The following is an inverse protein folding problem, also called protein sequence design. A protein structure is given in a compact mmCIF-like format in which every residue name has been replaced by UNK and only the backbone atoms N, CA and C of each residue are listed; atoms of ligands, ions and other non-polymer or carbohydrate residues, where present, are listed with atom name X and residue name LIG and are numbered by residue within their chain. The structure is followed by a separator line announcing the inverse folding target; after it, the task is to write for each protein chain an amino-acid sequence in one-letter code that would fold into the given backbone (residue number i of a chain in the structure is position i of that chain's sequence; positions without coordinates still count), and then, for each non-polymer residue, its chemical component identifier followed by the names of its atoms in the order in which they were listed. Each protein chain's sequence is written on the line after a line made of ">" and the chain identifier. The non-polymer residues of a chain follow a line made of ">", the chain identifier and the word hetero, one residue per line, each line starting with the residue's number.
data_IF_512327256615
#
_entry.id   IF_512327256615
#
_cell.length_a   1.000
_cell.length_b   1.000
_cell.length_c   1.000
_cell.angle_alpha   90.00
_cell.angle_beta   90.00
_cell.angle_gamma   90.00
#
_symmetry.space_group_name_H-M   'P 1'
#
loop_
_entity.id
_entity.type
_entity.pdbx_description
1 polymer ?
#
# COMPACT_ATOMS: atom_id res chain seq x y z
N UNK A 1 -10.46 1.37 -51.57
CA UNK A 1 -10.05 1.89 -50.38
C UNK A 1 -9.84 0.36 -49.45
N UNK A 2 -8.66 0.07 -49.19
CA UNK A 2 -9.15 -1.17 -48.29
C UNK A 2 -9.60 -0.71 -46.96
N UNK A 3 -10.94 -1.57 -46.66
CA UNK A 3 -11.18 -1.32 -44.86
C UNK A 3 -10.41 -1.16 -43.79
N UNK A 4 -10.61 -0.58 -43.42
CA UNK A 4 -9.68 0.10 -42.24
C UNK A 4 -10.55 -0.98 -41.44
N UNK A 5 -10.18 -2.23 -41.05
CA UNK A 5 -10.92 -2.93 -39.45
C UNK A 5 -10.05 -2.92 -38.48
N UNK A 6 -10.72 -2.24 -37.81
CA UNK A 6 -10.11 -2.01 -36.35
C UNK A 6 -9.82 -3.58 -35.82
N UNK A 7 -8.97 -3.65 -35.31
CA UNK A 7 -8.27 -5.16 -34.87
C UNK A 7 -8.61 -5.26 -33.25
N UNK A 8 -9.51 -6.00 -33.04
CA UNK A 8 -9.79 -5.84 -31.68
C UNK A 8 -10.87 -4.95 -30.97
N UNK A 9 -11.42 -4.76 -29.79
CA UNK A 9 -12.92 -4.18 -29.35
C UNK A 9 -12.59 -3.84 -27.97
N UNK A 10 -13.80 -2.90 -27.31
CA UNK A 10 -13.87 -3.28 -26.05
C UNK A 10 -14.62 -4.77 -26.47
N UNK A 11 -13.84 -5.76 -24.46
CA UNK A 11 -14.62 -6.55 -24.06
C UNK A 11 -13.74 -8.35 -25.02
N UNK A 12 -13.17 -7.39 -26.31
CA UNK A 12 -12.14 -8.44 -26.70
C UNK A 12 -10.92 -9.12 -25.98
N UNK A 13 -10.68 -10.69 -26.27
CA UNK A 13 -9.35 -10.79 -25.61
C UNK A 13 -7.93 -10.59 -26.63
N UNK A 14 -7.82 -8.82 -26.18
CA UNK A 14 -6.52 -8.84 -26.78
C UNK A 14 -5.13 -8.69 -25.85
N UNK A 15 -4.28 -9.53 -26.36
CA UNK A 15 -2.61 -9.66 -25.27
C UNK A 15 -2.31 -8.21 -25.24
N UNK A 16 -1.72 -7.89 -24.35
CA UNK A 16 -0.90 -6.91 -23.50
C UNK A 16 0.19 -6.02 -24.93
N UNK A 17 -0.29 -4.91 -25.01
CA UNK A 17 0.23 -4.42 -25.87
C UNK A 17 2.31 -4.20 -25.87
N UNK A 18 2.21 -4.37 -24.93
CA UNK A 18 4.17 -4.73 -24.61
C UNK A 18 4.11 -6.14 -24.67
N UNK A 19 3.67 -7.09 -24.92
CA UNK A 19 3.60 -8.48 -24.09
C UNK A 19 4.90 -9.17 -25.15
N UNK A 20 4.73 -8.71 -26.28
CA UNK A 20 6.22 -9.06 -27.01
C UNK A 20 7.13 -8.79 -26.62
N UNK A 21 7.62 -7.74 -26.14
CA UNK A 21 8.40 -7.24 -25.81
C UNK A 21 8.78 -7.36 -24.69
N UNK A 22 7.92 -7.78 -23.73
CA UNK A 22 8.26 -8.57 -22.52
C UNK A 22 8.70 -9.91 -22.61
N UNK A 23 8.37 -10.75 -23.63
CA UNK A 23 9.07 -12.15 -23.66
C UNK A 23 10.44 -12.02 -24.66
N UNK A 24 10.63 -11.01 -25.28
CA UNK A 24 11.93 -10.88 -25.80
C UNK A 24 13.39 -10.33 -25.32
N UNK A 25 12.67 -9.61 -23.94
CA UNK A 25 13.54 -8.84 -23.20
C UNK A 25 14.08 -7.57 -23.69
N UNK A 26 13.32 -6.95 -24.73
CA UNK A 26 13.57 -5.34 -25.53
C UNK A 26 12.36 -4.77 -24.99
N UNK A 27 11.74 -4.60 -23.60
CA UNK A 27 10.93 -3.60 -22.94
C UNK A 27 11.82 -3.02 -21.78
N UNK A 28 12.18 -1.65 -22.16
CA UNK A 28 13.04 -0.85 -21.49
C UNK A 28 12.44 -0.79 -19.97
N UNK A 29 12.97 -1.27 -19.04
CA UNK A 29 12.51 -0.94 -17.42
C UNK A 29 13.42 0.43 -17.31
N UNK A 30 13.03 1.74 -15.82
CA UNK A 30 14.16 2.46 -15.64
C UNK A 30 15.83 2.18 -15.44
N UNK A 31 16.24 1.08 -15.66
CA UNK A 31 17.78 0.77 -15.18
C UNK A 31 17.87 0.45 -16.30
N UNK A 32 17.42 0.02 -17.47
CA UNK A 32 17.67 -0.27 -18.81
C UNK A 32 18.24 0.67 -19.50
N UNK A 33 17.55 2.51 -19.18
CA UNK A 33 18.11 3.44 -19.38
C UNK A 33 19.05 3.62 -19.91
N UNK A 34 19.75 3.84 -21.09
CA UNK A 34 21.27 4.52 -21.60
C UNK A 34 21.66 5.65 -20.69
N UNK A 35 22.75 4.91 -20.09
CA UNK A 35 23.37 6.51 -18.99
C UNK A 35 24.06 6.99 -20.03
N UNK A 36 23.73 8.20 -18.97
CA UNK A 36 24.42 9.78 -20.08
C UNK A 36 26.04 9.55 -18.87
N UNK A 37 26.82 9.88 -20.13
CA UNK A 37 28.65 9.48 -19.85
C UNK A 37 28.50 10.65 -18.43
N UNK A 38 29.51 9.62 -17.60
CA UNK A 38 30.33 10.32 -16.24
C UNK A 38 28.29 10.52 -15.39
N UNK A 39 27.42 9.62 -15.13
CA UNK A 39 26.62 9.04 -14.36
C UNK A 39 27.14 8.53 -13.18
N UNK A 40 26.50 9.19 -11.88
CA UNK A 40 27.29 8.57 -10.95
C UNK A 40 26.05 7.89 -10.17
N UNK A 41 26.77 6.80 -9.25
CA UNK A 41 25.23 5.82 -8.22
C UNK A 41 25.45 6.04 -7.04
N UNK A 42 23.99 5.95 -6.78
CA UNK A 42 23.72 6.69 -5.26
C UNK A 42 23.70 5.47 -4.05
N UNK A 43 23.78 5.43 -2.73
CA UNK A 43 23.30 4.79 -1.82
C UNK A 43 22.78 5.70 -0.81
N UNK A 44 22.18 5.09 0.09
CA UNK A 44 21.37 5.65 1.65
C UNK A 44 21.84 5.15 2.66
N UNK A 45 22.07 6.09 3.45
CA UNK A 45 22.67 6.12 4.51
C UNK A 45 21.83 5.92 5.71
N UNK A 46 21.60 4.48 6.52
CA UNK A 46 20.06 3.68 7.24
C UNK A 46 20.52 3.96 8.96
N UNK A 47 19.39 4.41 9.28
CA UNK A 47 19.47 4.23 10.84
C UNK A 47 19.54 2.70 11.18
N UNK A 48 20.51 2.10 12.20
CA UNK A 48 20.47 0.55 12.74
C UNK A 48 19.67 0.45 14.02
N UNK A 49 18.97 1.76 14.09
CA UNK A 49 18.25 1.78 15.43
C UNK A 49 16.35 2.16 15.28
N UNK A 50 15.42 1.18 15.47
CA UNK A 50 14.03 1.69 15.79
C UNK A 50 13.34 2.80 16.11
N UNK A 51 14.04 3.16 17.49
CA UNK A 51 14.12 4.81 17.92
C UNK A 51 15.04 5.02 18.20
N UNK A 52 15.64 6.18 18.24
CA UNK A 52 16.83 6.71 18.82
C UNK A 52 16.99 8.47 18.64
N UNK A 53 17.26 9.33 19.87
CA UNK A 53 18.03 10.60 19.82
C UNK A 53 19.59 10.62 18.97
N UNK A 54 19.71 11.13 17.49
CA UNK A 54 21.07 11.24 17.25
C UNK A 54 21.74 11.95 18.28
N UNK A 55 23.27 11.65 18.58
CA UNK A 55 24.13 12.07 19.52
C UNK A 55 24.81 13.58 18.20
N UNK A 56 25.94 12.50 17.93
CA UNK A 56 26.61 12.20 16.27
C UNK A 56 26.80 11.76 15.63
N UNK A 57 27.06 12.31 14.12
CA UNK A 57 26.71 11.99 13.04
C UNK A 57 28.48 11.85 12.66
N UNK A 58 29.42 11.18 12.51
CA UNK A 58 30.54 11.17 11.83
C UNK A 58 30.63 10.55 9.97
N UNK A 59 30.74 11.02 9.23
CA UNK A 59 30.65 10.40 7.91
C UNK A 59 32.39 10.93 7.16
N UNK A 60 33.29 11.14 8.14
CA UNK A 60 34.53 11.26 7.56
C UNK A 60 35.03 10.11 6.70
N UNK A 61 34.88 9.00 6.94
CA UNK A 61 35.27 7.43 6.56
C UNK A 61 34.35 7.27 5.04
N UNK A 62 33.10 8.08 5.30
CA UNK A 62 32.40 7.99 3.89
C UNK A 62 32.95 9.09 3.15
N UNK A 63 33.04 10.25 3.32
CA UNK A 63 33.69 10.88 2.35
C UNK A 63 35.08 10.54 1.90
N UNK A 64 36.09 9.64 2.44
CA UNK A 64 36.94 9.69 1.97
C UNK A 64 37.12 8.19 1.00
N UNK A 65 35.90 7.45 1.37
CA UNK A 65 36.15 5.82 0.77
C UNK A 65 36.11 6.33 -1.20
N UNK A 66 36.82 5.08 -1.67
CA UNK A 66 37.08 5.01 -2.90
C UNK A 66 35.88 5.34 -3.67
N UNK A 67 36.20 6.25 -4.57
CA UNK A 67 34.85 6.78 -5.62
C UNK A 67 34.51 7.46 -4.99
N UNK A 68 34.07 7.51 -4.32
CA UNK A 68 32.95 8.44 -3.36
C UNK A 68 33.14 10.45 -3.56
N UNK A 69 32.11 10.32 -4.63
CA UNK A 69 32.01 12.15 -5.34
C UNK A 69 31.28 12.98 -3.98
N UNK A 70 30.58 12.63 -3.44
CA UNK A 70 29.62 13.38 -2.82
C UNK A 70 28.66 12.66 -1.87
N UNK A 71 28.66 13.29 -0.52
CA UNK A 71 28.10 13.13 0.68
C UNK A 71 26.81 14.01 1.08
N UNK A 72 25.85 14.00 1.19
CA UNK A 72 24.77 15.17 1.61
C UNK A 72 23.64 14.22 2.79
N UNK A 73 23.22 15.51 3.74
CA UNK A 73 22.94 14.94 4.92
C UNK A 73 21.47 16.09 4.97
N UNK A 74 20.35 16.27 5.28
CA UNK A 74 19.51 17.35 5.35
C UNK A 74 19.44 18.35 5.78
N UNK A 75 20.70 18.48 6.03
CA UNK A 75 21.58 19.85 5.87
C UNK A 75 21.93 20.73 4.33
N UNK A 76 22.23 19.79 3.72
CA UNK A 76 22.39 20.14 2.02
C UNK A 76 21.18 20.26 1.53
N UNK A 77 20.03 20.22 1.48
CA UNK A 77 18.67 20.17 0.73
C UNK A 77 18.24 21.98 1.09
N UNK A 78 18.31 21.90 -0.30
CA UNK A 78 18.07 23.61 -0.50
C UNK A 78 16.50 24.12 0.08
N UNK A 79 15.48 23.06 -0.63
CA UNK A 79 14.28 23.23 -0.23
C UNK A 79 13.94 22.37 0.94
N UNK A 80 12.73 21.81 0.61
CA UNK A 80 11.87 21.40 2.21
C UNK A 80 12.92 19.67 2.08
N UNK A 81 12.84 19.28 3.78
CA UNK A 81 13.17 18.44 3.94
C UNK A 81 11.72 17.29 4.10
N UNK A 82 11.42 16.76 3.15
CA UNK A 82 9.89 16.22 3.28
C UNK A 82 9.77 15.20 1.98
N UNK A 83 8.68 14.05 2.39
CA UNK A 83 8.60 13.68 0.94
C UNK A 83 7.01 13.03 0.94
N UNK A 84 6.56 13.43 2.50
CA UNK A 84 5.21 12.83 2.60
C UNK A 84 3.68 13.16 1.86
N UNK A 85 3.21 12.22 1.89
CA UNK A 85 2.21 12.30 0.25
C UNK A 85 0.67 12.96 0.70
N UNK A 86 0.69 12.83 1.88
CA UNK A 86 -0.58 13.75 2.48
C UNK A 86 -0.73 14.73 3.79
N UNK A 87 0.75 14.50 4.64
CA UNK A 87 1.14 14.81 5.69
C UNK A 87 2.57 15.40 5.51
N UNK A 88 3.11 16.45 5.56
CA UNK A 88 4.57 16.86 5.98
C UNK A 88 5.13 16.13 7.44
N UNK A 89 5.13 15.06 7.53
CA UNK A 89 5.39 14.14 8.45
C UNK A 89 6.81 13.26 8.32
N UNK A 90 7.14 13.16 6.61
CA UNK A 90 8.65 12.19 6.58
C UNK A 90 9.43 12.61 5.78
N UNK A 91 10.94 13.02 6.92
CA UNK A 91 11.39 13.62 6.31
C UNK A 91 12.23 12.71 5.52
N UNK A 92 13.06 13.27 4.32
CA UNK A 92 14.29 12.59 3.45
C UNK A 92 15.10 12.40 4.23
N UNK A 93 15.76 12.77 4.87
CA UNK A 93 17.03 12.30 5.88
C UNK A 93 16.23 12.88 7.30
N UNK A 94 16.46 11.92 8.14
CA UNK A 94 16.70 12.33 9.49
C UNK A 94 17.43 12.75 10.27
N UNK A 95 17.17 14.19 10.81
CA UNK A 95 17.96 15.30 11.82
C UNK A 95 17.87 14.57 13.15
N UNK A 96 17.44 15.05 14.18
CA UNK A 96 17.73 14.93 15.29
C UNK A 96 17.22 13.22 16.04
N UNK A 97 16.45 12.85 15.14
CA UNK A 97 16.17 11.85 16.07
C UNK A 97 15.16 10.68 14.86
N UNK A 98 15.89 9.06 15.70
CA UNK A 98 15.61 8.44 14.08
C UNK A 98 14.18 7.36 14.51
N UNK A 99 13.08 7.31 13.70
CA UNK A 99 11.83 6.59 14.21
C UNK A 99 11.60 5.24 14.11
N UNK A 100 12.85 4.53 12.92
CA UNK A 100 12.10 3.61 12.64
C UNK A 100 13.72 2.84 12.30
N UNK A 101 13.98 1.61 12.18
CA UNK A 101 15.32 0.88 11.37
C UNK A 101 14.94 1.00 9.84
N UNK A 102 16.24 1.43 9.24
CA UNK A 102 15.94 1.54 8.21
C UNK A 102 16.21 2.80 7.69
N UNK A 103 15.43 4.26 8.59
CA UNK A 103 15.27 5.48 8.11
C UNK A 103 17.00 5.89 7.75
N UNK A 104 16.34 6.93 6.43
CA UNK A 104 17.36 7.67 5.83
C UNK A 104 18.16 8.49 6.60
N UNK A 105 19.16 8.61 6.80
CA UNK A 105 19.99 9.74 7.46
C UNK A 105 21.11 10.71 6.54
N UNK A 106 21.42 9.81 5.55
CA UNK A 106 22.42 10.83 4.81
C UNK A 106 22.37 9.77 3.38
N UNK A 107 22.74 10.28 1.90
CA UNK A 107 23.14 9.64 0.69
C UNK A 107 24.78 10.02 0.40
N UNK A 108 24.90 9.02 -0.40
CA UNK A 108 26.15 9.10 -0.97
C UNK A 108 25.98 9.18 -2.56
N UNK A 109 26.64 9.70 -2.90
CA UNK A 109 27.22 9.86 -5.18
C UNK A 109 28.80 8.72 -5.11
N UNK A 110 28.96 7.91 -5.56
CA UNK A 110 30.04 7.62 -5.88
C UNK A 110 30.12 7.18 -7.69
N UNK A 111 31.36 6.75 -7.81
CA UNK A 111 31.43 6.14 -9.38
C UNK A 111 30.92 4.88 -9.87
N UNK A 112 30.92 3.95 -8.74
CA UNK A 112 30.20 2.93 -9.37
C UNK A 112 28.77 2.41 -7.80
N UNK A 113 27.76 1.78 -8.50
CA UNK A 113 26.65 1.20 -7.59
C UNK A 113 27.70 0.58 -6.03
N UNK A 114 28.66 -0.19 -6.25
CA UNK A 114 29.49 -1.16 -5.22
C UNK A 114 30.18 -0.20 -4.14
N UNK A 115 30.74 0.66 -4.98
CA UNK A 115 31.67 2.14 -4.22
C UNK A 115 30.34 2.65 -3.34
N UNK A 116 29.17 3.07 -3.77
CA UNK A 116 27.80 3.84 -2.86
C UNK A 116 27.30 3.29 -1.78
N UNK A 117 27.27 1.81 -2.06
CA UNK A 117 26.84 0.96 -0.94
C UNK A 117 27.73 0.59 -0.12
N UNK A 118 28.91 0.14 -0.30
CA UNK A 118 30.01 0.07 0.49
C UNK A 118 30.37 1.33 1.53
N UNK A 119 30.86 2.31 0.85
CA UNK A 119 30.84 3.76 1.91
C UNK A 119 29.83 4.08 2.17
N UNK A 120 28.84 3.99 2.27
CA UNK A 120 27.36 4.32 2.91
C UNK A 120 27.56 3.20 4.70
N UNK A 121 27.81 2.38 4.15
CA UNK A 121 28.37 1.21 5.42
C UNK A 121 29.72 1.94 6.23
N UNK A 122 30.30 2.54 5.89
CA UNK A 122 31.49 3.12 6.55
C UNK A 122 31.15 4.22 7.70
N UNK A 123 29.91 4.82 7.72
CA UNK A 123 28.86 6.15 8.69
C UNK A 123 29.44 5.29 10.15
N UNK A 124 30.03 6.21 10.88
CA UNK A 124 29.82 6.03 12.65
C UNK A 124 28.61 7.43 13.19
N UNK A 125 27.58 6.45 13.55
CA UNK A 125 26.24 7.17 14.28
C UNK A 125 26.42 6.63 15.76
N UNK A 126 26.67 7.80 16.14
CA UNK A 126 26.23 7.51 18.21
C UNK A 126 24.78 7.98 18.47
N UNK A 127 24.42 6.92 18.69
CA UNK A 127 23.00 6.94 19.48
C UNK A 127 22.29 6.86 20.71
N UNK A 128 21.23 7.95 21.37
CA UNK A 128 20.78 7.71 22.63
C UNK A 128 19.37 6.61 21.83
N UNK A 129 19.37 5.76 22.64
CA UNK A 129 17.88 4.87 22.03
C UNK A 129 16.77 4.96 23.19
N UNK A 130 15.67 5.28 22.77
CA UNK A 130 14.68 5.39 22.94
C UNK A 130 13.76 4.23 23.05
N UNK A 131 12.26 3.87 24.01
CA UNK A 131 11.49 3.04 23.88
C UNK A 131 10.58 3.40 22.69
N UNK A 132 11.15 2.42 21.98
CA UNK A 132 10.40 1.99 21.02
C UNK A 132 9.08 1.52 20.89
N UNK A 133 7.80 1.38 20.03
CA UNK A 133 6.70 0.90 20.39
C UNK A 133 6.69 0.01 19.05
N UNK A 134 6.25 -0.86 18.40
CA UNK A 134 6.97 -1.93 17.40
C UNK A 134 5.23 -3.28 17.54
N UNK A 135 4.28 -3.09 17.87
CA UNK A 135 3.63 -3.29 17.67
C UNK A 135 1.41 -2.80 17.65
N UNK A 136 0.93 -2.57 16.92
CA UNK A 136 -0.50 -1.99 17.40
C UNK A 136 -0.52 -1.90 18.92
N UNK A 137 -0.74 -3.02 19.65
CA UNK A 137 -0.84 -3.04 21.19
C UNK A 137 -0.17 -2.27 22.01
N UNK A 138 1.08 -2.01 21.98
CA UNK A 138 1.88 -0.89 22.59
C UNK A 138 1.45 0.30 22.04
N UNK A 139 1.61 0.57 20.83
CA UNK A 139 1.17 1.88 20.06
C UNK A 139 -0.40 2.21 21.27
N UNK A 140 -0.97 1.34 21.11
CA UNK A 140 -2.72 1.62 21.83
C UNK A 140 -2.57 1.96 23.38
N UNK A 141 -1.24 1.00 24.00
CA UNK A 141 -1.62 1.05 25.20
C UNK A 141 -0.84 2.82 25.54
N UNK A 142 -0.10 3.17 25.11
CA UNK A 142 1.02 4.49 25.23
C UNK A 142 0.14 5.39 24.29
N UNK A 143 -1.15 4.88 24.01
CA UNK A 143 -2.17 6.13 23.07
C UNK A 143 -1.33 7.01 21.99
N UNK A 144 -0.47 5.92 21.25
CA UNK A 144 0.41 6.76 20.15
C UNK A 144 -0.31 6.44 18.61
N UNK A 145 -0.51 7.47 17.95
CA UNK A 145 -1.65 7.41 16.89
C UNK A 145 -0.86 8.68 15.99
N UNK A 146 -0.60 8.13 14.88
CA UNK A 146 0.29 9.31 13.58
C UNK A 146 -1.53 10.20 12.65
N UNK A 147 -2.79 9.24 13.65
CA UNK A 147 -3.97 10.29 13.24
C UNK A 147 -5.31 9.92 14.04
N UNK A 148 -6.04 11.19 14.17
CA UNK A 148 -7.14 10.53 14.95
C UNK A 148 -7.82 9.31 14.59
N UNK A 149 -8.28 8.67 16.25
CA UNK A 149 -9.21 7.90 16.00
C UNK A 149 -10.36 8.31 15.40
N UNK A 150 -11.19 6.88 14.24
CA UNK A 150 -12.28 7.56 13.84
C UNK A 150 -13.29 6.57 14.36
N UNK A 151 -14.51 6.84 14.53
CA UNK A 151 -15.48 5.66 14.58
C UNK A 151 -16.76 6.01 14.05
N UNK A 152 -17.71 4.98 13.64
CA UNK A 152 -18.41 4.57 12.74
C UNK A 152 -19.61 4.09 13.45
N UNK A 153 -20.76 4.83 13.51
CA UNK A 153 -22.20 3.86 14.56
C UNK A 153 -23.21 4.14 13.38
N UNK A 154 -24.14 2.66 13.40
CA UNK A 154 -25.45 2.48 12.66
C UNK A 154 -26.39 1.96 13.70
N UNK A 155 -27.18 2.44 14.03
CA UNK A 155 -28.57 1.83 14.96
C UNK A 155 -28.22 2.00 16.74
N UNK A 156 -28.27 0.75 17.10
CA UNK A 156 -27.67 0.42 18.95
C UNK A 156 -27.05 -0.74 18.71
N UNK A 157 -26.33 -0.94 18.45
CA UNK A 157 -25.08 -1.69 18.34
C UNK A 157 -25.40 -2.35 20.02
N UNK A 158 -24.73 -1.72 20.63
CA UNK A 158 -24.98 -2.48 22.30
C UNK A 158 -26.42 -3.15 22.98
N UNK A 159 -27.31 -2.04 22.45
CA UNK A 159 -28.84 -2.83 23.17
C UNK A 159 -28.97 -4.68 21.97
N UNK A 160 -28.86 -4.16 21.10
CA UNK A 160 -28.87 -5.31 20.04
C UNK A 160 -28.31 -6.98 20.28
N UNK A 161 -26.65 -6.47 20.98
CA UNK A 161 -26.06 -7.50 21.37
C UNK A 161 -26.31 -7.82 22.76
N UNK A 162 -26.42 -7.31 23.64
CA UNK A 162 -27.34 -7.55 24.68
C UNK A 162 -28.27 -8.23 25.12
N UNK A 163 -29.37 -7.49 23.76
CA UNK A 163 -31.08 -8.67 23.76
C UNK A 163 -30.63 -9.32 23.00
N UNK A 164 -29.58 -10.22 22.64
CA UNK A 164 -29.46 -11.10 21.38
C UNK A 164 -29.61 -12.37 21.83
N UNK A 165 -30.18 -13.56 21.61
CA UNK A 165 -30.35 -15.12 21.98
C UNK A 165 -28.93 -15.10 22.31
N UNK A 166 -28.12 -15.31 21.38
CA UNK A 166 -26.93 -15.90 21.45
C UNK A 166 -25.47 -14.46 21.14
N UNK A 167 -24.26 -14.97 21.81
CA UNK A 167 -22.93 -13.45 21.83
C UNK A 167 -22.09 -14.13 21.79
N UNK A 168 -21.14 -13.82 21.01
CA UNK A 168 -19.60 -13.98 21.06
C UNK A 168 -19.03 -13.13 20.64
N UNK A 169 -17.80 -13.10 21.56
CA UNK A 169 -16.38 -12.62 21.08
C UNK A 169 -15.40 -13.35 21.21
N UNK A 170 -14.66 -12.53 20.02
CA UNK A 170 -13.38 -12.70 19.39
C UNK A 170 -12.08 -11.69 18.91
N UNK A 171 -11.16 -12.50 18.75
CA UNK A 171 -9.75 -11.70 18.42
C UNK A 171 -9.09 -12.15 16.87
N UNK A 172 -8.66 -11.42 15.62
CA UNK A 172 -7.86 -12.01 14.91
C UNK A 172 -6.88 -10.51 14.42
N UNK A 173 -5.24 -11.41 14.43
CA UNK A 173 -4.35 -10.48 14.00
C UNK A 173 -4.37 -11.00 12.61
N UNK A 174 -4.29 -10.00 11.59
CA UNK A 174 -3.99 -10.25 10.33
C UNK A 174 -2.78 -9.67 10.12
N UNK A 175 -1.52 -10.00 9.44
CA UNK A 175 -0.44 -9.88 9.50
C UNK A 175 0.26 -8.88 8.45
N UNK A 176 0.84 -8.33 8.21
CA UNK A 176 1.21 -7.27 7.00
C UNK A 176 2.09 -8.15 5.63
N UNK A 177 2.58 -7.08 4.94
CA UNK A 177 2.40 -8.00 3.11
C UNK A 177 3.40 -7.09 2.81
N UNK A 178 4.76 -7.36 2.78
CA UNK A 178 5.76 -6.69 1.59
C UNK A 178 5.28 -7.47 -0.30
N UNK A 179 5.25 -5.85 -1.00
CA UNK A 179 4.27 -5.88 -2.22
C UNK A 179 5.69 -7.36 -2.97
N UNK A 180 6.39 -7.09 -3.21
CA UNK A 180 7.77 -7.56 -3.77
C UNK A 180 7.74 -7.58 -5.09
N UNK A 181 7.06 -6.28 -6.02
CA UNK A 181 7.62 -5.85 -7.13
C UNK A 181 8.79 -6.37 -7.38
N UNK A 182 8.89 -7.08 -8.95
CA UNK A 182 9.90 -7.71 -8.98
C UNK A 182 11.12 -6.55 -9.53
N UNK A 183 10.55 -5.50 -10.02
CA UNK A 183 11.82 -4.20 -10.31
C UNK A 183 11.60 -3.45 -8.93
N UNK A 184 12.38 -3.14 -8.34
CA UNK A 184 12.83 -2.68 -6.96
C UNK A 184 12.80 -1.33 -7.48
N UNK A 185 12.86 -0.02 -6.06
CA UNK A 185 13.17 1.04 -5.95
C UNK A 185 14.16 1.59 -7.08
N UNK A 186 14.03 2.26 -8.03
CA UNK A 186 14.73 3.12 -8.61
C UNK A 186 14.71 4.42 -9.24
N UNK A 187 15.24 5.30 -9.25
CA UNK A 187 15.10 6.65 -9.96
C UNK A 187 16.29 6.93 -10.61
N UNK A 188 16.57 6.95 -12.03
CA UNK A 188 17.27 7.95 -12.40
C UNK A 188 17.33 9.48 -12.87
N UNK A 189 17.64 10.19 -12.08
CA UNK A 189 17.97 11.84 -11.71
C UNK A 189 18.83 13.01 -13.06
N UNK A 190 18.48 13.35 -14.22
CA UNK A 190 19.58 13.68 -14.88
C UNK A 190 18.93 15.34 -14.78
N UNK A 191 20.27 15.85 -14.49
CA UNK A 191 20.58 17.16 -14.72
C UNK A 191 20.39 18.15 -16.09
N UNK A 192 18.99 19.38 -16.49
CA UNK A 192 19.17 20.00 -18.00
C UNK A 192 19.25 21.12 -17.32
N UNK A 193 19.32 21.87 -18.60
CA UNK A 193 19.68 23.61 -18.75
C UNK A 193 18.73 24.04 -17.82
N UNK A 194 19.47 25.40 -17.51
CA UNK A 194 18.88 26.16 -16.69
C UNK A 194 18.24 26.00 -15.35
N UNK A 195 18.82 24.82 -14.93
CA UNK A 195 18.74 24.08 -13.49
C UNK A 195 17.67 23.24 -13.15
N UNK A 196 16.95 23.04 -14.43
CA UNK A 196 15.87 21.85 -14.56
C UNK A 196 16.58 20.51 -14.32
N UNK A 197 15.29 19.73 -14.11
CA UNK A 197 15.63 17.89 -13.54
C UNK A 197 14.63 16.94 -14.13
N UNK A 198 14.81 15.97 -14.77
CA UNK A 198 14.43 15.12 -15.48
C UNK A 198 14.85 14.10 -14.84
N UNK A 199 13.46 12.99 -14.28
CA UNK A 199 13.56 11.84 -13.12
C UNK A 199 13.05 10.94 -13.78
N UNK A 200 13.48 9.72 -14.21
CA UNK A 200 13.03 8.64 -14.66
C UNK A 200 12.97 7.97 -13.58
N UNK A 201 11.51 7.40 -12.81
CA UNK A 201 11.17 6.84 -11.35
C UNK A 201 10.45 5.90 -12.14
N UNK A 202 10.27 4.60 -11.02
CA UNK A 202 9.62 3.47 -11.00
C UNK A 202 8.82 4.11 -10.13
N UNK A 203 7.48 4.51 -10.79
CA UNK A 203 6.60 4.79 -9.76
C UNK A 203 4.83 5.55 -10.56
N UNK A 204 3.95 5.43 -9.64
CA UNK A 204 2.53 5.07 -9.77
C UNK A 204 1.93 6.73 -9.65
N UNK A 205 2.51 7.48 -9.15
CA UNK A 205 2.15 8.83 -9.37
C UNK A 205 3.17 9.82 -9.67
N UNK A 206 3.81 9.86 -11.25
CA UNK A 206 5.01 10.83 -11.56
C UNK A 206 4.65 12.14 -11.32
N UNK A 207 3.73 12.47 -11.03
CA UNK A 207 2.81 14.17 -10.64
C UNK A 207 3.52 14.16 -9.10
N UNK A 208 3.21 13.55 -7.97
CA UNK A 208 3.36 12.85 -6.70
C UNK A 208 4.84 13.58 -6.80
N UNK A 209 5.60 12.58 -7.24
CA UNK A 209 7.04 12.64 -7.65
C UNK A 209 7.57 14.05 -7.99
N UNK A 210 6.98 14.53 -8.88
CA UNK A 210 7.44 15.74 -9.56
C UNK A 210 7.27 17.05 -8.49
N UNK A 211 6.50 16.72 -7.77
CA UNK A 211 5.54 18.02 -6.19
C UNK A 211 7.03 17.84 -5.28
N UNK A 212 7.34 16.40 -4.73
CA UNK A 212 8.35 16.14 -3.56
C UNK A 212 9.64 16.62 -4.14
N UNK A 213 10.32 16.14 -5.76
CA UNK A 213 11.35 16.10 -5.76
C UNK A 213 11.88 18.18 -5.83
N UNK A 214 10.64 18.94 -7.00
CA UNK A 214 10.46 20.67 -6.94
C UNK A 214 10.70 20.73 -5.58
N UNK A 215 10.34 20.87 -4.67
CA UNK A 215 9.89 20.89 -3.17
C UNK A 215 11.36 20.96 -2.24
N UNK A 216 12.02 19.25 -2.52
CA UNK A 216 13.72 19.05 -1.92
C UNK A 216 14.30 20.19 -2.66
N UNK A 217 14.25 20.15 -4.04
CA UNK A 217 15.46 21.03 -4.91
C UNK A 217 15.41 22.38 -5.02
N UNK A 218 13.86 23.26 -4.22
CA UNK A 218 13.68 24.92 -4.04
C UNK A 218 13.37 24.70 -5.48
N UNK A 219 12.69 23.85 -6.29
CA UNK A 219 12.26 24.34 -7.73
C UNK A 219 10.58 24.37 -7.48
N UNK A 220 10.03 25.42 -9.04
CA UNK A 220 8.81 24.94 -9.28
C UNK A 220 8.74 23.78 -9.86
N UNK A 221 7.55 23.02 -9.29
CA UNK A 221 7.02 22.16 -10.15
C UNK A 221 7.40 21.75 -12.19
N UNK A 222 7.43 23.02 -12.78
CA UNK A 222 7.38 23.27 -13.76
C UNK A 222 9.42 22.95 -14.06
N UNK A 223 10.02 23.30 -13.52
CA UNK A 223 11.50 23.02 -13.86
C UNK A 223 11.56 21.36 -13.55
N UNK A 224 11.07 20.20 -13.19
CA UNK A 224 11.16 19.12 -12.82
C UNK A 224 10.25 18.39 -13.78
N UNK A 225 10.20 17.43 -14.44
CA UNK A 225 9.81 16.59 -15.26
C UNK A 225 9.97 14.89 -14.57
N UNK A 226 8.97 14.36 -14.40
CA UNK A 226 9.05 12.69 -14.19
C UNK A 226 8.56 12.02 -15.29
N UNK A 227 9.03 10.79 -15.88
CA UNK A 227 9.44 10.07 -16.98
C UNK A 227 8.75 8.68 -16.44
N UNK A 228 8.10 7.60 -16.47
CA UNK A 228 7.63 6.44 -16.00
C UNK A 228 6.99 5.63 -17.13
N UNK A 229 8.00 5.04 -17.89
CA UNK A 229 7.41 4.16 -19.54
C UNK A 229 6.64 3.33 -18.83
N UNK A 230 7.00 2.56 -17.91
CA UNK A 230 6.39 1.36 -17.07
C UNK A 230 7.11 0.76 -15.57
N UNK A 231 6.61 -0.31 -14.83
CA UNK A 231 7.09 -0.57 -14.05
C UNK A 231 7.39 -2.00 -13.63
N UNK A 232 8.03 -2.74 -13.51
CA UNK A 232 8.43 -4.40 -12.89
C UNK A 232 7.27 -4.13 -11.89
N UNK A 233 6.40 -3.72 -11.72
CA UNK A 233 5.21 -4.59 -10.65
C UNK A 233 5.40 -3.02 -9.63
N UNK A 234 3.96 -2.73 -9.17
CA UNK A 234 3.93 -1.61 -8.14
C UNK A 234 3.30 -1.99 -7.08
N UNK A 235 1.69 -2.43 -6.91
CA UNK A 235 1.10 -3.20 -6.19
C UNK A 235 0.75 -2.07 -5.13
N UNK A 236 0.62 -0.45 -5.07
CA UNK A 236 0.92 0.17 -4.61
C UNK A 236 1.56 1.36 -3.52
N UNK A 237 2.87 -0.63 -3.71
CA UNK A 237 4.15 0.15 -3.03
C UNK A 237 4.71 1.21 -3.42
N UNK A 238 4.51 1.49 -4.71
CA UNK A 238 5.26 2.97 -5.83
C UNK A 238 4.18 4.14 -5.85
N UNK A 239 3.34 4.06 -4.86
CA UNK A 239 2.18 4.90 -4.89
C UNK A 239 2.92 6.55 -4.50
N UNK A 240 3.54 6.42 -2.95
CA UNK A 240 4.09 7.57 -2.60
C UNK A 240 5.70 7.33 -2.23
N UNK A 241 5.68 5.76 -1.88
CA UNK A 241 7.36 5.31 -1.82
C UNK A 241 8.39 5.80 -2.84
N UNK A 242 8.52 6.03 -3.88
CA UNK A 242 9.36 6.05 -4.76
C UNK A 242 9.89 7.78 -4.38
N UNK A 243 8.88 8.10 -4.00
CA UNK A 243 9.46 10.43 -3.62
C UNK A 243 10.79 9.97 -3.14
N UNK A 244 11.00 8.81 -1.56
CA UNK A 244 12.28 8.98 -0.97
C UNK A 244 13.63 9.12 -2.58
N UNK A 245 13.06 7.97 -3.04
CA UNK A 245 14.70 7.79 -3.96
C UNK A 245 14.73 8.98 -5.03
N UNK A 246 13.36 9.04 -5.79
CA UNK A 246 13.72 10.45 -6.88
C UNK A 246 14.10 11.95 -5.62
N UNK A 247 13.95 11.89 -4.74
CA UNK A 247 14.29 13.13 -3.90
C UNK A 247 16.11 13.31 -3.72
N UNK A 248 16.41 11.84 -3.15
CA UNK A 248 17.71 11.65 -2.78
C UNK A 248 18.78 11.47 -4.40
N UNK A 249 18.13 10.80 -5.21
CA UNK A 249 18.75 11.21 -6.60
C UNK A 249 18.64 12.54 -7.30
N UNK A 250 18.14 13.27 -7.10
CA UNK A 250 17.73 14.57 -7.61
C UNK A 250 18.54 15.17 -6.96
N UNK A 251 18.75 15.59 -5.46
CA UNK A 251 19.27 16.41 -4.80
C UNK A 251 20.81 15.91 -5.02
N UNK A 252 21.48 14.46 -5.10
CA UNK A 252 22.56 14.36 -5.60
C UNK A 252 22.95 14.81 -6.74
N UNK A 253 21.98 14.92 -8.12
CA UNK A 253 22.70 14.90 -9.02
C UNK A 253 22.44 16.67 -9.50
N UNK A 254 21.62 17.73 -8.02
CA UNK A 254 22.00 18.99 -8.14
C UNK A 254 23.84 19.15 -7.54
N UNK A 255 23.98 18.82 -6.71
CA UNK A 255 24.88 19.03 -5.88
C UNK A 255 26.11 18.80 -6.99
N UNK A 256 25.73 17.40 -7.37
CA UNK A 256 27.44 17.08 -8.06
C UNK A 256 27.03 17.88 -9.71
N UNK A 257 26.38 18.21 -10.16
CA UNK A 257 25.71 18.37 -11.64
C UNK A 257 25.93 17.59 -12.69
N UNK A 258 25.68 16.01 -12.25
CA UNK A 258 25.77 14.70 -12.88
C UNK A 258 24.58 14.23 -12.75
N UNK A 259 24.44 13.49 -13.49
CA UNK A 259 23.21 12.24 -13.22
C UNK A 259 23.21 11.54 -11.91
N UNK A 260 22.48 10.79 -11.81
CA UNK A 260 22.27 10.02 -10.54
C UNK A 260 21.68 8.71 -10.80
N UNK A 261 22.19 7.62 -10.75
CA UNK A 261 21.42 6.47 -10.64
C UNK A 261 21.55 5.95 -9.25
N UNK A 262 20.06 5.47 -8.81
CA UNK A 262 19.89 5.35 -7.41
C UNK A 262 18.91 3.85 -7.75
N UNK A 263 19.64 2.78 -7.84
CA UNK A 263 19.09 1.71 -7.83
C UNK A 263 19.17 1.03 -6.42
N UNK A 264 17.92 1.14 -5.53
CA UNK A 264 17.85 0.29 -4.42
C UNK A 264 18.21 -1.43 -4.25
N UNK A 265 18.61 -1.95 -3.99
CA UNK A 265 18.98 -3.34 -3.01
C UNK A 265 17.65 -3.97 -2.57
N UNK A 266 17.44 -5.30 -2.69
CA UNK A 266 16.34 -5.86 -2.70
C UNK A 266 16.15 -6.05 -1.11
N UNK A 267 17.34 -5.51 -0.33
CA UNK A 267 17.51 -6.07 1.23
C UNK A 267 16.86 -4.71 1.88
N UNK A 268 17.68 -3.70 1.02
CA UNK A 268 17.30 -2.30 1.50
C UNK A 268 15.96 -2.01 1.09
N UNK A 269 15.82 -2.26 0.22
CA UNK A 269 13.82 -2.07 -0.90
C UNK A 269 13.24 -2.45 0.74
N UNK A 270 12.92 -3.70 0.80
CA UNK A 270 12.74 -4.63 1.73
C UNK A 270 12.47 -3.57 3.59
N UNK A 271 13.30 -2.96 3.24
CA UNK A 271 13.82 -2.60 4.70
C UNK A 271 13.12 -0.67 4.91
N UNK A 272 13.15 -0.31 3.80
CA UNK A 272 12.75 0.88 3.63
C UNK A 272 11.40 1.74 3.23
N UNK A 273 11.01 0.50 2.73
CA UNK A 273 9.67 1.04 1.93
C UNK A 273 8.74 0.31 2.53
N UNK A 274 7.24 1.00 2.81
CA UNK A 274 5.99 0.65 3.78
C UNK A 274 5.62 -0.65 2.82
N UNK A 275 4.84 -1.38 3.77
CA UNK A 275 4.26 -2.46 3.47
C UNK A 275 2.27 -2.02 3.82
N UNK A 276 1.96 -3.28 3.55
CA UNK A 276 0.48 -3.28 3.71
C UNK A 276 0.48 -3.07 5.33
N UNK A 277 -0.29 -2.67 5.87
CA UNK A 277 -0.76 -2.68 7.16
C UNK A 277 -1.55 -3.80 7.70
N UNK A 278 -0.83 -4.28 8.99
CA UNK A 278 -1.40 -5.03 9.70
C UNK A 278 -2.81 -5.16 10.65
N UNK A 279 -3.22 -5.57 11.05
CA UNK A 279 -4.60 -5.23 11.67
C UNK A 279 -4.76 -5.97 12.66
N UNK A 280 -5.18 -5.38 13.88
CA UNK A 280 -6.03 -6.56 15.18
C UNK A 280 -6.83 -6.29 14.81
N UNK A 281 -7.85 -7.03 14.76
CA UNK A 281 -9.57 -7.28 14.75
C UNK A 281 -10.33 -7.39 16.19
N UNK A 282 -10.70 -6.77 16.86
CA UNK A 282 -11.70 -6.87 17.85
C UNK A 282 -13.06 -6.91 17.90
N UNK A 283 -13.87 -8.00 18.04
CA UNK A 283 -15.35 -8.03 17.83
C UNK A 283 -15.96 -8.95 18.93
N UNK A 284 -16.99 -7.92 19.08
CA UNK A 284 -18.25 -8.62 19.77
C UNK A 284 -19.72 -8.61 18.94
N UNK A 285 -20.19 -9.76 18.75
CA UNK A 285 -21.15 -10.35 18.10
C UNK A 285 -22.77 -10.46 19.03
N UNK A 286 -23.61 -10.40 18.64
CA UNK A 286 -25.04 -10.81 19.03
C UNK A 286 -25.79 -11.08 17.60
N UNK A 287 -26.55 -12.83 17.99
CA UNK A 287 -27.08 -13.12 16.47
C UNK A 287 -28.05 -14.07 17.32
N UNK A 288 -29.21 -14.28 16.26
CA UNK A 288 -30.16 -15.31 16.17
C UNK A 288 -29.93 -16.91 16.17
N UNK A 289 -30.73 -17.25 16.62
CA UNK A 289 -30.73 -19.25 16.12
C UNK A 289 -30.47 -19.36 14.71
N UNK A 290 -31.00 -18.20 14.13
CA UNK A 290 -30.86 -18.68 12.41
C UNK A 290 -29.56 -18.57 12.19
N UNK A 291 -28.97 -17.82 13.08
CA UNK A 291 -27.28 -17.34 12.39
C UNK A 291 -27.34 -15.52 11.78
N UNK A 292 -28.88 -15.44 12.24
CA UNK A 292 -28.58 -13.57 11.44
C UNK A 292 -28.25 -12.60 12.75
N UNK A 293 -27.07 -12.09 12.05
CA UNK A 293 -26.35 -10.32 12.57
C UNK A 293 -27.49 -9.84 13.51
N UNK A 294 -27.18 -9.67 14.58
CA UNK A 294 -28.68 -8.39 15.23
C UNK A 294 -27.56 -7.16 15.32
N UNK A 295 -26.75 -7.44 16.13
CA UNK A 295 -25.92 -6.31 16.17
C UNK A 295 -24.42 -7.05 16.52
N UNK A 296 -23.22 -5.85 15.90
CA UNK A 296 -22.04 -5.93 15.95
C UNK A 296 -20.96 -4.75 16.31
N UNK A 297 -20.09 -4.95 17.40
CA UNK A 297 -18.94 -4.30 18.13
C UNK A 297 -17.62 -4.43 16.83
N UNK A 298 -16.81 -3.76 16.30
CA UNK A 298 -15.78 -3.69 15.49
C UNK A 298 -14.60 -2.65 16.65
N UNK A 299 -13.45 -3.45 17.14
CA UNK A 299 -12.45 -2.22 16.97
C UNK A 299 -11.43 -2.81 16.46
N UNK A 300 -11.01 -1.73 15.26
CA UNK A 300 -10.02 -1.91 14.40
C UNK A 300 -8.80 -1.21 15.10
N UNK A 301 -7.31 -2.22 15.41
CA UNK A 301 -6.34 -1.57 15.47
C UNK A 301 -4.89 -1.80 14.27
N UNK A 302 -5.12 -0.55 12.82
CA UNK A 302 -4.38 -0.57 12.09
C UNK A 302 -2.40 -0.14 12.35
N UNK A 303 -1.49 -1.32 12.21
CA UNK A 303 -0.38 -0.50 12.17
C UNK A 303 0.14 0.44 11.58
N UNK A 304 0.11 1.78 11.78
CA UNK A 304 0.36 2.42 10.70
C UNK A 304 1.76 2.71 10.40
N UNK A 305 3.19 2.46 11.05
CA UNK A 305 4.08 3.05 11.30
C UNK A 305 4.72 4.34 11.62
N UNK A 306 5.47 4.99 11.20
CA UNK A 306 6.15 6.06 12.15
C UNK A 306 5.51 7.33 11.40
N UNK A 307 5.15 7.60 10.45
CA UNK A 307 4.46 8.99 9.98
C UNK A 307 3.09 8.15 9.02
N UNK A 308 2.10 9.40 8.42
CA UNK A 308 0.74 9.26 8.50
C UNK A 308 0.59 8.32 6.97
N UNK A 309 1.69 8.69 6.04
CA UNK A 309 1.68 8.45 4.79
C UNK A 309 -0.38 7.92 4.20
N UNK A 310 -0.25 6.83 3.58
CA UNK A 310 -1.67 6.79 2.93
C UNK A 310 -2.57 6.18 4.35
N UNK A 311 -2.31 6.18 5.35
CA UNK A 311 -3.00 5.76 6.40
C UNK A 311 -4.18 5.83 6.82
N UNK A 312 -4.59 7.00 7.05
CA UNK A 312 -5.81 7.61 7.11
C UNK A 312 -6.95 7.05 6.10
N UNK A 313 -6.84 7.07 4.73
CA UNK A 313 -7.92 6.43 3.93
C UNK A 313 -7.78 4.73 3.63
N UNK A 314 -6.36 4.35 4.15
CA UNK A 314 -6.49 3.14 4.63
C UNK A 314 -7.62 2.44 5.44
N UNK A 315 -7.29 3.03 6.79
CA UNK A 315 -7.74 2.60 7.66
C UNK A 315 -9.42 2.81 7.63
N UNK A 316 -10.14 4.08 6.56
CA UNK A 316 -11.25 4.15 6.67
C UNK A 316 -11.80 3.37 5.42
N UNK A 317 -11.19 3.17 4.77
CA UNK A 317 -11.23 1.65 3.66
C UNK A 317 -11.53 0.22 4.23
N UNK A 318 -10.68 0.00 5.42
CA UNK A 318 -10.85 -0.70 6.03
C UNK A 318 -12.39 -0.72 6.72
N UNK A 319 -12.62 0.74 7.55
CA UNK A 319 -14.30 0.64 8.23
C UNK A 319 -15.36 0.59 6.93
N UNK A 320 -15.08 0.68 6.14
CA UNK A 320 -15.87 0.72 5.01
C UNK A 320 -16.30 -0.51 4.51
N UNK A 321 -15.35 -1.50 5.04
CA UNK A 321 -15.31 -2.42 4.41
C UNK A 321 -15.38 -3.81 5.43
N UNK A 322 -15.83 -3.17 6.27
CA UNK A 322 -16.24 -4.35 7.39
C UNK A 322 -17.24 -4.72 7.62
N UNK A 323 -18.55 -4.21 6.33
CA UNK A 323 -19.94 -5.45 6.22
C UNK A 323 -19.30 -6.41 5.24
N UNK A 324 -18.36 -6.20 4.23
CA UNK A 324 -18.36 -7.18 3.08
C UNK A 324 -19.72 -7.47 2.62
N UNK A 325 -20.15 -8.29 2.73
CA UNK A 325 -21.27 -8.44 1.71
C UNK A 325 -22.90 -8.87 2.74
N UNK A 326 -22.12 -8.29 3.75
CA UNK A 326 -23.43 -8.89 4.67
C UNK A 326 -24.04 -7.45 5.39
N UNK A 327 -25.34 -7.42 5.48
CA UNK A 327 -26.43 -6.52 5.83
C UNK A 327 -26.18 -6.04 7.16
N UNK A 328 -25.09 -5.13 8.23
CA UNK A 328 -25.30 -5.03 9.30
C UNK A 328 -26.26 -3.61 10.24
N UNK A 329 -27.41 -3.96 10.46
CA UNK A 329 -28.77 -3.41 10.99
C UNK A 329 -27.45 -1.89 12.47
N UNK A 330 -27.62 -2.86 12.94
CA UNK A 330 -26.73 -2.28 14.34
C UNK A 330 -25.08 -2.60 14.43
N UNK A 331 -24.70 -1.43 13.83
CA UNK A 331 -23.37 -1.60 13.81
C UNK A 331 -22.27 -0.86 14.55
N UNK A 332 -21.52 -0.92 15.55
CA UNK A 332 -20.20 0.04 15.72
C UNK A 332 -18.75 -0.15 15.37
N UNK A 333 -17.69 0.81 14.68
CA UNK A 333 -16.71 0.15 14.19
C UNK A 333 -15.63 1.28 14.67
N UNK A 334 -14.66 1.11 15.73
CA UNK A 334 -13.84 1.88 16.35
C UNK A 334 -12.51 1.37 15.45
N UNK A 335 -11.45 2.70 14.92
CA UNK A 335 -10.36 2.23 14.07
C UNK A 335 -9.68 2.96 14.93
N UNK A 336 -8.45 2.45 14.88
CA UNK A 336 -7.02 3.46 15.54
C UNK A 336 -5.88 3.32 14.31
N UNK A 337 -5.67 4.29 14.62
CA UNK A 337 -4.15 4.62 13.39
C UNK A 337 -3.11 4.65 14.30
N UNK A 338 -2.56 3.31 14.47
CA UNK A 338 -1.40 3.22 15.68
C UNK A 338 -0.01 3.89 15.22
N UNK A 339 0.33 4.92 15.69
CA UNK A 339 2.00 5.51 15.38
C UNK A 339 2.57 3.60 16.08
N UNK A 340 4.00 3.12 15.21
CA UNK A 340 5.10 2.45 15.89
C UNK A 340 5.81 2.81 15.43
N UNK A 341 7.09 2.59 15.65
CA UNK A 341 8.62 2.45 15.67
C UNK A 341 9.01 1.64 14.46
N UNK A 342 8.14 1.93 12.96
CA UNK A 342 8.68 0.85 12.55
C UNK A 342 8.46 1.40 10.77
N UNK A 343 8.51 1.36 9.88
CA UNK A 343 8.95 2.39 8.27
C UNK A 343 6.92 2.69 8.17
N UNK A 344 7.00 3.69 7.81
CA UNK A 344 5.59 3.99 7.28
C UNK A 344 4.99 2.90 6.41
N UNK A 345 3.93 2.12 6.89
CA UNK A 345 3.15 1.49 5.90
C UNK A 345 2.14 2.29 5.08
N UNK A 346 1.89 1.83 3.60
CA UNK A 346 1.61 2.09 2.45
C UNK A 346 0.62 1.68 1.90
N UNK A 347 -0.16 2.23 0.40
CA UNK A 347 -0.73 1.23 0.06
C UNK A 347 -0.18 -0.41 -0.40
N UNK A 348 -1.60 -1.15 -0.29
CA UNK A 348 -0.73 -2.42 -0.86
C UNK A 348 -2.26 -2.48 -1.58
N UNK A 349 -2.46 -3.11 -3.06
CA UNK A 349 -3.57 -3.33 -3.36
C UNK A 349 -4.90 -4.07 -2.45
N UNK A 350 -5.98 -3.79 -2.22
CA UNK A 350 -6.81 -3.44 -1.98
C UNK A 350 -7.36 -2.62 -0.84
N UNK A 351 -5.83 -2.15 -0.33
CA UNK A 351 -5.80 -0.45 0.63
C UNK A 351 -6.49 -0.67 1.76
N UNK A 352 -6.55 -1.56 2.30
CA UNK A 352 -7.02 -1.98 3.76
C UNK A 352 -8.63 -2.58 3.75
N UNK A 353 -8.97 -2.60 2.72
CA UNK A 353 -10.63 -3.39 2.30
C UNK A 353 -10.51 -5.07 2.69
N UNK A 354 -9.43 -5.64 2.55
CA UNK A 354 -9.01 -7.35 2.82
C UNK A 354 -9.19 -7.30 4.17
N UNK A 355 -8.17 -6.16 4.79
CA UNK A 355 -8.05 -6.63 6.89
C UNK A 355 -9.69 -6.23 6.96
N UNK A 356 -10.64 -5.44 6.53
CA UNK A 356 -11.99 -4.56 7.04
C UNK A 356 -12.73 -6.07 6.80
N UNK A 357 -12.43 -7.06 5.64
CA UNK A 357 -13.38 -7.47 5.71
C UNK A 357 -12.95 -9.20 6.18
N UNK A 358 -11.90 -8.91 6.75
CA UNK A 358 -11.58 -10.39 7.85
C UNK A 358 -11.93 -10.46 8.58
N UNK A 359 -12.22 -9.47 9.41
CA UNK A 359 -12.99 -9.33 10.75
C UNK A 359 -14.62 -10.12 10.76
N UNK A 360 -15.44 -9.57 10.31
CA UNK A 360 -16.87 -10.49 9.31
C UNK A 360 -16.89 -11.49 9.14
N UNK A 361 -15.50 -11.85 7.92
CA UNK A 361 -15.86 -13.32 7.69
C UNK A 361 -15.13 -14.14 8.89
N UNK A 362 -14.36 -13.95 9.77
CA UNK A 362 -14.26 -14.35 10.99
C UNK A 362 -15.83 -14.82 12.09
N UNK A 363 -16.32 -13.91 12.04
CA UNK A 363 -17.39 -13.64 12.93
C UNK A 363 -18.84 -14.47 12.06
N UNK A 364 -18.84 -14.60 11.03
CA UNK A 364 -19.70 -15.69 10.51
C UNK A 364 -19.43 -16.93 10.65
N UNK A 365 -18.21 -17.14 10.52
CA UNK A 365 -17.41 -18.40 10.36
C UNK A 365 -17.79 -18.97 11.72
N UNK A 366 -17.36 -18.07 12.79
CA UNK A 366 -17.97 -18.83 14.20
C UNK A 366 -19.53 -18.56 14.83
N UNK A 367 -20.22 -17.87 14.31
CA UNK A 367 -21.38 -18.07 14.27
C UNK A 367 -22.38 -19.49 13.46
N UNK A 368 -21.57 -19.92 12.14
CA UNK A 368 -21.54 -21.15 11.74
C UNK A 368 -21.17 -22.38 12.94
N UNK A 369 -19.62 -22.35 13.31
CA UNK A 369 -19.52 -23.27 13.88
C UNK A 369 -20.30 -23.45 15.96
N UNK A 370 -20.76 -22.13 15.89
CA UNK A 370 -21.48 -22.21 17.14
C UNK A 370 -22.80 -23.06 16.66
N UNK A 371 -23.52 -23.27 15.88
CA UNK A 371 -24.71 -23.19 15.56
C UNK A 371 -25.06 -24.23 14.43
N UNK A 372 -23.59 -24.74 14.77
CA UNK A 372 -23.45 -26.33 13.93
C UNK A 372 -23.93 -26.54 12.31
N UNK A 373 -23.92 -25.06 11.69
CA UNK A 373 -24.47 -24.92 10.57
C UNK A 373 -23.55 -24.94 9.53
N UNK A 374 -23.68 -24.82 8.30
CA UNK A 374 -22.80 -24.50 6.96
C UNK A 374 -22.68 -23.08 6.66
N UNK A 375 -21.14 -22.60 7.08
CA UNK A 375 -20.62 -21.26 6.55
C UNK A 375 -21.30 -20.36 5.83
N UNK A 376 -21.39 -21.24 4.43
CA UNK A 376 -22.27 -20.62 3.41
C UNK A 376 -23.57 -20.33 3.27
N UNK A 377 -24.30 -21.02 4.37
CA UNK A 377 -25.67 -21.07 4.67
C UNK A 377 -26.09 -19.56 5.52
N UNK A 378 -25.24 -19.23 6.25
CA UNK A 378 -25.20 -18.21 7.41
C UNK A 378 -24.48 -17.03 6.56
N UNK A 379 -23.87 -17.33 5.73
CA UNK A 379 -23.66 -15.56 4.82
C UNK A 379 -24.67 -15.47 4.08
N UNK A 380 -25.25 -16.71 3.04
CA UNK A 380 -26.48 -15.90 2.52
C UNK A 380 -27.37 -15.40 3.27
N UNK A 381 -27.92 -15.89 4.37
CA UNK A 381 -28.94 -15.27 5.21
C UNK A 381 -28.60 -14.09 5.63
N UNK A 382 -27.28 -13.13 5.48
CA UNK A 382 -26.94 -12.46 6.02
C UNK A 382 -26.30 -11.11 5.22
N UNK A 383 -26.84 -11.76 3.56
CA UNK A 383 -26.41 -10.71 2.70
C UNK A 383 -27.27 -9.27 2.77
N UNK A 384 -26.71 -8.41 1.77
CA UNK A 384 -27.30 -7.25 1.54
C UNK A 384 -28.25 -7.35 0.48
N UNK A 385 -29.65 -7.04 0.80
CA UNK A 385 -30.69 -7.49 -0.03
C UNK A 385 -31.06 -6.21 -1.15
N UNK A 386 -32.02 -6.61 -1.96
CA UNK A 386 -32.41 -5.94 -3.25
C UNK A 386 -33.03 -4.98 -3.10
N UNK A 387 -34.04 -5.15 -2.39
CA UNK A 387 -35.19 -4.12 -1.88
C UNK A 387 -35.04 -3.32 -1.06
N UNK A 388 -35.31 -4.10 0.26
CA UNK A 388 -35.14 -4.28 1.57
C UNK A 388 -33.54 -4.28 1.69
N UNK A 389 -32.91 -4.06 3.26
CA UNK A 389 -31.94 -4.45 3.76
C UNK A 389 -30.53 -3.86 2.66
N UNK A 390 -30.38 -2.86 2.41
CA UNK A 390 -29.69 -2.82 1.08
C UNK A 390 -28.80 -1.48 1.16
N UNK A 391 -28.79 -0.54 2.21
CA UNK A 391 -28.17 0.43 2.61
C UNK A 391 -26.84 0.33 3.50
N UNK A 392 -25.89 0.13 2.99
CA UNK A 392 -24.60 0.40 3.92
C UNK A 392 -24.56 0.78 5.17
N UNK A 393 -23.83 0.57 6.45
CA UNK A 393 -23.47 1.61 7.52
C UNK A 393 -23.02 2.27 7.29
N UNK A 394 -22.04 3.35 6.30
CA UNK A 394 -21.96 4.25 5.85
C UNK A 394 -23.35 4.91 5.29
N UNK A 395 -24.05 4.51 4.42
CA UNK A 395 -25.31 5.66 4.34
C UNK A 395 -25.33 4.90 2.77
N UNK A 396 -24.14 4.63 2.27
CA UNK A 396 -24.62 4.18 0.81
C UNK A 396 -25.44 3.48 0.30
N UNK A 397 -26.42 3.56 -0.32
CA UNK A 397 -27.32 2.92 -0.96
C UNK A 397 -26.28 1.46 -1.92
N UNK A 398 -26.83 0.34 -1.95
CA UNK A 398 -26.09 -0.70 -3.44
C UNK A 398 -27.39 -0.76 -4.44
N UNK A 399 -26.89 -0.49 -5.06
CA UNK A 399 -27.89 -0.72 -6.33
C UNK A 399 -27.27 -1.84 -7.14
N UNK A 400 -28.01 -2.42 -7.90
CA UNK A 400 -27.39 -3.81 -9.01
C UNK A 400 -26.88 -4.74 -8.14
N UNK A 401 -27.65 -5.40 -7.00
CA UNK A 401 -26.89 -5.99 -6.07
C UNK A 401 -26.87 -7.45 -6.31
N UNK A 402 -25.87 -7.65 -7.65
CA UNK A 402 -25.63 -9.24 -8.25
C UNK A 402 -25.42 -10.58 -7.11
N UNK A 403 -24.71 -10.21 -5.83
CA UNK A 403 -24.56 -11.43 -4.85
C UNK A 403 -25.09 -12.67 -4.96
N UNK A 404 -26.18 -12.68 -4.53
CA UNK A 404 -26.97 -13.82 -5.05
C UNK A 404 -26.94 -14.97 -5.97
N UNK A 405 -26.86 -14.04 -7.30
CA UNK A 405 -27.03 -14.58 -8.46
C UNK A 405 -25.23 -15.70 -8.62
N UNK A 406 -24.00 -14.24 -8.39
CA UNK A 406 -23.07 -14.79 -8.68
C UNK A 406 -22.67 -15.87 -7.47
N UNK A 407 -22.93 -15.54 -6.10
CA UNK A 407 -23.32 -16.94 -5.45
C UNK A 407 -23.53 -18.02 -5.82
N UNK A 408 -24.47 -18.12 -5.90
CA UNK A 408 -25.81 -19.22 -6.42
C UNK A 408 -25.10 -19.96 -7.88
N UNK A 409 -24.68 -19.41 -8.48
CA UNK A 409 -23.40 -20.02 -9.92
C UNK A 409 -22.67 -20.42 -9.51
N UNK A 410 -21.76 -19.78 -8.73
CA UNK A 410 -20.54 -20.78 -8.13
C UNK A 410 -20.87 -21.79 -7.16
N UNK A 411 -21.72 -21.52 -6.37
CA UNK A 411 -22.62 -22.60 -5.47
C UNK A 411 -22.82 -24.13 -6.43
N UNK A 412 -23.88 -23.87 -7.82
CA UNK A 412 -23.44 -24.77 -8.32
C UNK A 412 -22.77 -25.47 -9.33
N UNK A 413 -22.02 -24.43 -10.03
CA UNK A 413 -21.05 -24.73 -11.16
C UNK A 413 -19.72 -25.30 -10.26
N UNK A 414 -19.77 -25.16 -9.20
CA UNK A 414 -18.41 -26.09 -8.11
C UNK A 414 -18.87 -27.04 -7.37
N UNK A 415 -19.85 -27.52 -7.27
CA UNK A 415 -20.57 -28.49 -6.87
C UNK A 415 -20.18 -28.14 -5.46
N UNK A 416 -20.72 -27.42 -4.87
CA UNK A 416 -20.17 -26.62 -3.41
C UNK A 416 -20.54 -28.20 -2.91
N UNK A 417 -22.11 -28.51 -2.48
CA UNK A 417 -22.53 -29.03 -1.13
C UNK A 417 -22.01 -30.82 -1.45
N UNK A 418 -22.04 -30.97 -2.97
CA UNK A 418 -21.49 -32.65 -2.82
C UNK A 418 -19.75 -32.70 -2.67
N UNK A 419 -19.43 -32.19 -2.74
CA UNK A 419 -17.64 -31.93 -2.52
C UNK A 419 -17.81 -32.03 -0.69
N UNK A 420 -17.82 -30.49 -0.16
CA UNK A 420 -18.75 -30.92 1.46
C UNK A 420 -19.17 -32.23 1.23
N UNK A 421 -19.90 -32.69 1.25
CA UNK A 421 -20.29 -34.38 1.89
C UNK A 421 -19.23 -34.85 1.42
N UNK A 422 -18.84 -35.18 0.76
CA UNK A 422 -17.31 -36.02 0.37
C UNK A 422 -16.53 -35.45 0.81
N UNK A 423 -15.74 -34.20 1.39
CA UNK A 423 -14.99 -33.37 2.37
C UNK A 423 -14.86 -34.61 4.05
N UNK A 424 -16.33 -34.54 4.35
CA UNK A 424 -16.53 -34.93 5.59
C UNK A 424 -16.60 -36.32 5.61
N UNK A 425 -16.93 -37.16 4.82
CA UNK A 425 -16.71 -38.55 4.83
C UNK A 425 -15.21 -38.66 4.77
N UNK A 426 -14.39 -38.19 4.01
CA UNK A 426 -13.14 -38.27 3.95
C UNK A 426 -12.52 -37.96 5.19
N UNK A 427 -12.77 -36.81 6.02
CA UNK A 427 -12.44 -36.55 7.55
C UNK A 427 -12.70 -37.33 8.48
N UNK A 428 -13.68 -37.96 8.03
CA UNK A 428 -13.98 -38.92 9.43
C UNK A 428 -13.34 -40.76 9.28
N UNK A 429 -12.77 -40.61 8.11
CA UNK A 429 -11.65 -41.88 8.36
C UNK A 429 -10.28 -41.42 8.15
N UNK A 430 -9.96 -40.29 8.11
CA UNK A 430 -8.47 -40.06 7.97
C UNK A 430 -8.02 -38.82 9.35
N UNK A 431 -7.43 -39.79 10.11
CA UNK A 431 -6.94 -38.96 11.81
C UNK A 431 -6.13 -38.34 11.43
N UNK A 432 -5.53 -38.01 10.12
CA UNK A 432 -4.16 -37.32 10.24
C UNK A 432 -4.07 -35.85 9.07
N UNK A 433 -4.75 -36.21 7.51
CA UNK A 433 -5.20 -35.68 6.90
C UNK A 433 -6.44 -35.02 6.72
N UNK A 434 -6.67 -33.48 6.80
CA UNK A 434 -8.20 -32.95 6.60
C UNK A 434 -7.93 -32.39 5.87
N UNK A 435 -9.36 -32.34 4.81
CA UNK A 435 -9.64 -31.30 3.88
C UNK A 435 -10.68 -30.45 4.66
N UNK A 436 -10.66 -29.14 3.76
CA UNK A 436 -11.43 -28.15 3.44
C UNK A 436 -11.88 -27.38 2.74
N UNK A 437 -13.02 -26.59 2.54
CA UNK A 437 -13.62 -26.22 1.72
C UNK A 437 -14.08 -24.56 2.28
N UNK A 438 -14.13 -23.62 1.39
CA UNK A 438 -14.93 -22.72 1.54
C UNK A 438 -15.32 -22.04 0.20
N UNK A 439 -16.35 -21.34 0.30
CA UNK A 439 -17.12 -19.77 -0.32
C UNK A 439 -16.83 -19.43 0.42
N UNK A 440 -17.04 -17.60 -0.34
CA UNK A 440 -16.50 -16.31 0.58
C UNK A 440 -16.93 -14.89 -0.39
N UNK A 441 -18.02 -14.44 -0.23
CA UNK A 441 -18.36 -13.59 -1.03
C UNK A 441 -17.28 -12.12 -1.33
N UNK A 442 -17.32 -11.24 -1.80
CA UNK A 442 -16.27 -10.02 -1.94
C UNK A 442 -17.50 -8.59 -2.45
N UNK A 443 -18.05 -7.92 -1.25
CA UNK A 443 -18.11 -6.56 -2.01
C UNK A 443 -17.03 -5.64 -1.98
N UNK A 444 -16.70 -5.03 -3.25
CA UNK A 444 -15.80 -3.81 -2.70
C UNK A 444 -15.66 -2.52 -3.35
N UNK A 445 -16.23 -1.25 -2.70
CA UNK A 445 -15.84 -0.27 -3.36
C UNK A 445 -14.76 0.44 -4.54
N UNK A 446 -15.63 1.14 -5.57
CA UNK A 446 -14.82 1.50 -6.39
C UNK A 446 -14.44 3.34 -6.75
N UNK A 447 -13.53 3.57 -5.92
CA UNK A 447 -13.29 5.42 -6.12
C UNK A 447 -12.60 5.70 -5.53
N UNK A 448 -11.65 6.66 -5.25
CA UNK A 448 -10.59 7.06 -4.09
C UNK A 448 -12.00 7.42 -3.38
N UNK A 449 -11.18 7.48 -1.87
CA UNK A 449 -12.07 7.70 -0.86
C UNK A 449 -12.00 9.20 -0.73
N UNK A 450 -10.92 10.15 -0.69
CA UNK A 450 -10.84 11.56 -1.57
C UNK A 450 -11.21 11.94 -3.07
N UNK A 451 -11.85 12.06 -2.89
CA UNK A 451 -13.30 12.60 -4.17
C UNK A 451 -12.32 13.37 -5.59
N UNK A 452 -11.69 14.53 -4.56
CA UNK A 452 -10.77 14.89 -5.90
C UNK A 452 -9.68 14.34 -6.35
N UNK A 453 -9.87 12.92 -5.91
CA UNK A 453 -8.58 11.97 -7.09
C UNK A 453 -8.96 11.14 -8.14
N UNK A 454 -10.82 11.35 -8.26
CA UNK A 454 -11.35 10.63 -8.99
C UNK A 454 -11.55 11.56 -10.28
N UNK A 455 -9.98 11.58 -11.21
CA UNK A 455 -9.97 12.60 -12.35
C UNK A 455 -9.03 12.18 -13.49
N UNK A 456 -8.93 12.17 -14.08
CA UNK A 456 -8.03 11.95 -15.34
C UNK A 456 -7.94 12.59 -16.32
N UNK A 457 -6.44 12.77 -16.93
CA UNK A 457 -6.46 13.92 -18.43
C UNK A 457 -5.80 12.86 -19.31
N UNK A 458 -5.85 13.01 -20.54
CA UNK A 458 -5.46 12.57 -21.94
C UNK A 458 -4.71 13.79 -22.78
N UNK A 459 -4.01 13.14 -23.46
CA UNK A 459 -3.71 14.47 -24.58
C UNK A 459 -3.31 12.96 -25.71
N UNK A 460 -4.25 13.36 -26.99
CA UNK A 460 -3.99 13.12 -28.31
C UNK A 460 -3.58 14.03 -29.29
N UNK A 461 -2.39 13.41 -29.76
CA UNK A 461 -1.99 13.90 -31.35
C UNK A 461 -2.60 13.11 -32.57
N UNK A 462 -2.39 13.76 -33.39
CA UNK A 462 -2.79 13.15 -34.86
C UNK A 462 -1.95 13.77 -35.81
N UNK A 463 -0.70 12.93 -36.10
CA UNK A 463 0.09 13.29 -37.29
C UNK A 463 -0.64 13.81 -38.67
N UNK A 464 0.54 14.39 -39.56
CA UNK A 464 -0.01 14.33 -41.03
C UNK A 464 0.15 13.14 -41.95
N UNK A 465 0.16 12.11 -41.41
CA UNK A 465 0.53 10.99 -41.45
C UNK A 465 -0.97 9.84 -41.64
N UNK A 466 -2.02 10.57 -40.38
CA UNK A 466 -2.64 9.69 -39.88
C UNK A 466 -2.56 8.89 -38.76
N UNK A 467 -1.11 8.71 -38.27
CA UNK A 467 -0.96 8.22 -37.09
C UNK A 467 -1.45 8.96 -35.96
N UNK A 468 -1.75 8.51 -34.49
CA UNK A 468 -1.90 8.84 -33.44
C UNK A 468 -0.98 8.20 -32.68
N UNK A 469 -0.94 9.68 -31.20
CA UNK A 469 0.13 9.42 -30.11
C UNK A 469 -0.98 9.61 -28.73
N UNK A 470 -1.36 8.50 -27.96
CA UNK A 470 -1.98 9.09 -27.12
C UNK A 470 -1.03 9.05 -25.53
N UNK A 471 -1.04 9.74 -25.00
CA UNK A 471 -0.88 9.91 -23.45
C UNK A 471 -1.82 10.19 -22.48
N UNK A 472 -2.15 9.76 -21.02
CA UNK A 472 -2.26 9.83 -20.09
C UNK A 472 -1.92 9.67 -18.81
N UNK A 473 -2.75 10.08 -17.81
CA UNK A 473 -1.96 10.38 -16.03
C UNK A 473 -1.78 8.77 -16.18
N UNK A 474 -2.59 7.71 -16.05
CA UNK A 474 -2.28 6.73 -15.26
C UNK A 474 -0.94 5.54 -16.36
#
# INVERSE_FOLDING_TARGET
>A
MAELRVKGGVGAAIPHDSGHLHVSGEATYTDDIPEVRGTLYAAIGMSERAHARIKAIDLAKVRAAPGVVAVITARDIPGKNDYGPVIADDPIFATAMVQYFGQSIFAVAAKTMEQARRAARLAVIEYEDLKANLTAKEALRDQSFVLPTERLVRGNPQAAIASAPHRLQGRINIGGQDQFYLEGMIAYAVPKEDGTMLVYSSTQHPGEVQHQVAHALDLRAKDVVVDCRRMGGGFGGKESQPGLFACVAALLAQKTRKAIKLRVDRDDDMLMTGKRHDFETEYEVGFDDAGRILGVDFVLAGRCGYSADLSGSINDRAMFHSDNCYYLENVSILSFRCKTNTVSNTAFRGFGGPQGMMGIECVIDEIARHLGKDPLDVRKLNFYGIDERNVTHYHQPIVDNVIHDIVGQLEQSSDYHARRKAIRAFNAGSPILKRGIALTPVKFGISFTATHLNQAGCLLHIYTDGTLMLNHGG
#
